data_IF_314258322982
#
_entry.id   IF_314258322982
#
_cell.length_a   1.000
_cell.length_b   1.000
_cell.length_c   1.000
_cell.angle_alpha   90.00
_cell.angle_beta   90.00
_cell.angle_gamma   90.00
#
_symmetry.space_group_name_H-M   'P 1'
#
loop_
_entity.id
_entity.type
_entity.pdbx_description
1 polymer ?
#
# COMPACT_ATOMS: atom_id res chain seq x y z
N UNK A 1 4.04 1.69 -5.22
CA UNK A 1 4.45 1.16 -6.04
C UNK A 1 3.65 -0.25 -7.15
N UNK A 2 3.32 -1.10 -6.10
CA UNK A 2 2.70 -2.26 -6.50
C UNK A 2 1.13 -1.96 -7.32
N UNK A 3 0.43 -1.24 -6.71
CA UNK A 3 -0.96 -0.78 -7.40
C UNK A 3 -0.55 -0.35 -9.16
N UNK A 4 0.56 0.59 -9.11
CA UNK A 4 0.60 1.67 -10.17
C UNK A 4 1.49 0.69 -11.21
N UNK A 5 1.86 -0.39 -10.89
CA UNK A 5 1.87 -1.71 -11.96
C UNK A 5 0.89 -2.53 -12.89
N UNK A 6 -0.34 -2.29 -11.96
CA UNK A 6 -1.64 -2.97 -12.38
C UNK A 6 -2.77 -2.15 -12.20
N UNK A 7 -2.74 -0.69 -12.27
CA UNK A 7 -3.66 0.30 -11.99
C UNK A 7 -4.82 0.11 -13.67
N UNK A 8 -3.70 -0.74 -14.78
CA UNK A 8 -5.18 -1.14 -15.79
C UNK A 8 -6.48 -1.97 -15.68
N UNK A 9 -6.13 -2.81 -14.56
CA UNK A 9 -6.87 -3.96 -14.51
C UNK A 9 -7.99 -3.08 -13.55
N UNK A 10 -8.22 -1.98 -13.17
CA UNK A 10 -9.33 -1.59 -12.88
C UNK A 10 -10.13 -1.46 -14.11
N UNK A 11 -10.25 -0.69 -15.48
CA UNK A 11 -11.03 -1.19 -16.30
C UNK A 11 -11.20 -2.44 -16.65
N UNK A 12 -10.92 -3.58 -16.39
CA UNK A 12 -11.16 -4.67 -16.14
C UNK A 12 -12.12 -4.94 -15.24
N UNK A 13 -11.84 -4.80 -13.98
CA UNK A 13 -12.47 -4.51 -12.69
C UNK A 13 -14.22 -3.63 -13.25
N UNK A 14 -13.81 -2.54 -13.63
CA UNK A 14 -15.02 -2.28 -14.39
C UNK A 14 -15.99 -2.93 -15.02
N UNK A 15 -15.61 -3.49 -16.89
CA UNK A 15 -16.02 -3.81 -17.77
C UNK A 15 -16.76 -5.11 -17.05
N UNK A 16 -16.32 -6.31 -16.26
CA UNK A 16 -16.49 -7.33 -15.57
C UNK A 16 -17.53 -7.01 -14.28
N UNK A 17 -17.78 -6.26 -13.53
CA UNK A 17 -18.17 -5.87 -12.49
C UNK A 17 -17.67 -6.58 -11.38
N UNK A 18 -16.42 -6.33 -11.49
CA UNK A 18 -16.26 -6.93 -9.89
C UNK A 18 -15.78 -6.44 -8.64
N UNK A 19 -16.73 -6.63 -7.59
CA UNK A 19 -16.96 -5.94 -6.67
C UNK A 19 -15.12 -5.92 -5.25
N UNK A 20 -14.23 -6.17 -6.25
CA UNK A 20 -13.27 -6.05 -5.37
C UNK A 20 -13.13 -4.70 -4.48
N UNK A 21 -12.06 -5.19 -3.50
CA UNK A 21 -11.68 -4.27 -2.02
C UNK A 21 -10.27 -4.39 -2.33
N UNK A 22 -9.52 -3.27 -2.95
CA UNK A 22 -8.33 -2.99 -2.99
C UNK A 22 -8.01 -1.95 -1.58
N UNK A 23 -6.98 -2.49 -0.55
CA UNK A 23 -6.67 -1.63 0.34
C UNK A 23 -5.27 -1.52 0.10
N UNK A 24 -5.20 0.07 -0.45
CA UNK A 24 -3.72 -0.02 -0.10
C UNK A 24 -2.70 0.75 0.98
N UNK A 25 -1.91 -0.07 1.59
CA UNK A 25 -1.18 0.88 2.39
C UNK A 25 0.16 1.73 1.48
N UNK A 26 -0.22 3.18 1.82
CA UNK A 26 0.20 4.38 0.96
C UNK A 26 1.04 4.78 1.93
N UNK A 27 2.44 4.55 2.10
CA UNK A 27 3.83 4.65 2.78
C UNK A 27 4.38 6.20 2.31
N UNK A 28 4.32 6.10 0.49
CA UNK A 28 4.94 6.97 0.01
C UNK A 28 6.43 6.57 -0.49
N UNK A 29 6.84 5.50 -0.10
CA UNK A 29 7.92 5.12 -0.09
C UNK A 29 7.21 3.58 -1.82
N UNK A 30 8.90 3.16 -2.21
CA UNK A 30 9.06 1.69 -2.46
C UNK A 30 9.36 1.05 -1.17
N UNK A 31 8.82 0.33 -0.03
CA UNK A 31 9.00 0.62 0.94
C UNK A 31 9.95 -0.63 1.19
N UNK A 32 10.12 -1.67 0.91
CA UNK A 32 11.39 -2.58 0.80
C UNK A 32 12.25 -2.33 0.32
N UNK A 33 12.35 -1.82 -0.70
CA UNK A 33 13.79 -0.72 -1.24
C UNK A 33 14.22 0.33 -0.21
N UNK A 34 13.12 1.10 0.51
CA UNK A 34 13.63 2.25 1.38
C UNK A 34 14.52 0.91 2.87
N UNK A 35 13.29 -0.30 3.08
CA UNK A 35 13.85 -1.06 4.34
C UNK A 35 15.26 -1.51 4.00
N UNK A 36 15.98 -1.64 3.16
CA UNK A 36 17.15 -2.61 2.50
C UNK A 36 18.01 -1.62 2.48
N UNK A 37 17.74 -0.11 2.21
CA UNK A 37 18.81 1.13 1.94
C UNK A 37 19.16 1.76 3.39
N UNK A 38 17.88 1.53 4.47
CA UNK A 38 18.04 1.44 5.80
C UNK A 38 18.91 0.19 6.53
N UNK A 39 18.48 -0.79 5.97
CA UNK A 39 19.35 -1.69 7.28
C UNK A 39 20.78 -1.97 6.74
N UNK A 40 20.75 -2.29 5.11
CA UNK A 40 22.43 -2.86 4.71
C UNK A 40 22.69 -1.80 3.80
N UNK A 41 22.50 -0.40 3.64
CA UNK A 41 23.13 0.49 2.94
C UNK A 41 23.23 2.35 3.85
N UNK A 42 23.10 1.88 5.73
CA UNK A 42 23.40 3.00 6.01
C UNK A 42 22.99 4.01 5.87
N UNK A 43 21.59 4.25 5.95
CA UNK A 43 20.40 5.00 5.60
C UNK A 43 20.59 6.24 4.31
N UNK A 44 21.55 5.37 3.39
CA UNK A 44 21.38 6.37 1.95
C UNK A 44 20.25 5.73 1.22
N UNK A 45 19.08 6.58 1.46
CA UNK A 45 18.36 6.68 0.54
C UNK A 45 18.50 7.25 -0.87
N UNK A 46 17.75 6.17 -1.82
CA UNK A 46 18.25 6.93 -3.39
C UNK A 46 16.88 6.16 -4.12
N UNK A 47 16.04 7.14 -4.73
CA UNK A 47 14.80 6.85 -5.64
C UNK A 47 14.08 5.95 -4.91
N UNK A 48 13.73 5.88 -4.01
CA UNK A 48 12.74 4.92 -3.11
C UNK A 48 11.42 5.58 -2.79
N UNK A 49 11.90 7.29 -2.60
CA UNK A 49 10.23 8.18 -2.28
C UNK A 49 9.89 8.68 -3.50
N UNK A 50 8.75 8.36 -3.35
CA UNK A 50 7.87 8.71 -4.57
C UNK A 50 6.92 10.10 -4.37
N UNK A 51 7.72 11.11 -4.91
CA UNK A 51 6.74 12.27 -4.57
C UNK A 51 5.83 12.71 -5.73
N UNK A 52 5.65 11.90 -6.47
CA UNK A 52 4.91 12.31 -7.80
C UNK A 52 3.91 10.91 -7.65
N UNK A 53 3.12 10.80 -6.54
CA UNK A 53 1.99 10.21 -6.48
C UNK A 53 0.55 10.53 -7.22
N UNK A 54 -0.32 9.56 -7.75
CA UNK A 54 -1.04 10.13 -8.26
C UNK A 54 -2.42 10.44 -6.81
N UNK A 55 -3.08 10.90 -6.91
CA UNK A 55 -4.15 10.89 -6.14
C UNK A 55 -5.16 9.87 -6.37
N UNK A 56 -5.30 8.58 -5.68
CA UNK A 56 -5.86 7.52 -5.50
C UNK A 56 -7.33 7.58 -5.47
N UNK A 57 -8.13 8.25 -5.27
CA UNK A 57 -9.44 8.43 -4.63
C UNK A 57 -9.39 8.77 -6.38
N UNK A 58 -8.99 10.17 -6.53
CA UNK A 58 -9.49 10.57 -8.43
C UNK A 58 -9.18 9.12 -9.54
N UNK A 59 -7.98 8.63 -9.20
CA UNK A 59 -8.09 7.64 -10.02
C UNK A 59 -9.26 6.62 -9.85
N UNK A 60 -9.51 6.10 -8.87
CA UNK A 60 -10.58 5.34 -8.70
C UNK A 60 -11.73 5.64 -9.73
N UNK A 61 -11.91 6.98 -9.08
CA UNK A 61 -12.86 7.54 -9.70
C UNK A 61 -13.06 7.67 -11.52
N UNK A 62 -12.23 8.18 -11.42
CA UNK A 62 -11.69 8.33 -13.44
C UNK A 62 -12.09 6.56 -13.83
N UNK A 63 -11.47 5.55 -13.26
CA UNK A 63 -11.96 4.20 -13.79
C UNK A 63 -13.68 3.59 -13.36
N UNK A 64 -14.29 4.88 -12.70
CA UNK A 64 -15.94 4.60 -12.75
C UNK A 64 -15.99 3.72 -11.39
N UNK A 65 -15.13 3.45 -10.35
CA UNK A 65 -15.05 2.71 -8.53
C UNK A 65 -15.17 3.99 -8.10
N UNK A 66 -15.15 3.31 -6.39
CA UNK A 66 -15.77 4.47 -5.54
C UNK A 66 -13.85 4.45 -5.04
N UNK A 67 -13.31 5.57 -4.49
CA UNK A 67 -12.12 5.58 -4.02
C UNK A 67 -12.40 6.62 -2.46
N UNK A 68 -11.93 6.05 -1.64
CA UNK A 68 -11.97 6.34 -0.02
C UNK A 68 -10.35 6.49 0.14
N UNK A 69 -10.31 8.11 0.86
CA UNK A 69 -8.66 8.23 1.45
C UNK A 69 -8.92 7.84 3.19
N UNK A 70 -8.37 7.53 4.02
CA UNK A 70 -8.40 6.73 5.14
C UNK A 70 -7.33 7.77 5.76
N UNK A 71 -6.89 8.67 6.50
CA UNK A 71 -5.50 9.11 6.94
C UNK A 71 -5.41 9.44 8.80
N UNK A 72 -7.02 8.75 9.22
CA UNK A 72 -7.39 9.12 11.00
C UNK A 72 -7.12 7.63 11.21
N UNK A 73 -6.54 7.00 12.32
CA UNK A 73 -7.09 5.50 12.74
C UNK A 73 -8.63 5.46 13.53
N UNK A 74 -8.71 6.46 13.66
CA UNK A 74 -9.99 6.20 14.06
C UNK A 74 -11.52 6.14 13.08
N UNK A 75 -10.74 6.37 11.59
CA UNK A 75 -11.95 6.30 10.44
C UNK A 75 -11.52 4.84 9.86
N UNK A 76 -10.80 3.80 9.95
CA UNK A 76 -10.02 2.89 9.44
C UNK A 76 -11.25 1.97 9.47
N UNK A 77 -12.60 1.54 10.68
CA UNK A 77 -12.88 0.59 10.59
C UNK A 77 -14.63 0.42 10.39
N UNK A 78 -15.02 2.45 10.51
CA UNK A 78 -16.16 3.22 9.63
C UNK A 78 -15.61 2.62 8.04
N UNK A 79 -14.54 3.17 7.48
CA UNK A 79 -14.04 2.96 6.04
C UNK A 79 -14.14 1.50 5.65
N UNK A 80 -13.97 0.66 6.46
CA UNK A 80 -13.86 -0.84 6.25
C UNK A 80 -15.48 -1.47 6.00
N UNK A 81 -16.07 -1.04 7.44
CA UNK A 81 -17.40 -1.60 6.91
C UNK A 81 -18.59 -1.03 5.72
N UNK A 82 -17.97 0.69 5.31
CA UNK A 82 -18.67 0.86 4.38
C UNK A 82 -18.42 0.20 2.91
N UNK A 83 -16.99 0.28 2.80
CA UNK A 83 -16.14 -0.66 1.71
C UNK A 83 -17.53 -1.88 1.66
N UNK A 84 -17.18 -2.82 2.53
CA UNK A 84 -17.42 -4.11 2.69
C UNK A 84 -19.12 -4.58 2.53
N UNK A 85 -19.93 -3.14 3.14
CA UNK A 85 -21.55 -2.98 2.75
C UNK A 85 -21.61 -2.99 1.20
N UNK A 86 -20.88 -2.05 0.25
CA UNK A 86 -20.62 -1.80 -0.86
C UNK A 86 -21.18 -3.24 -2.12
N UNK A 87 -21.64 -4.42 -1.93
CA UNK A 87 -21.54 -5.33 -2.43
C UNK A 87 -21.41 -5.91 -3.35
N UNK A 88 -21.75 -4.18 -4.78
CA UNK A 88 -21.40 -4.16 -5.87
C UNK A 88 -20.33 -3.31 -6.90
N UNK A 89 -19.64 -2.88 -5.35
CA UNK A 89 -18.90 -1.73 -5.94
C UNK A 89 -17.44 -2.03 -6.06
N UNK A 90 -16.19 -1.85 -6.74
CA UNK A 90 -15.04 -2.06 -6.56
C UNK A 90 -14.53 -0.66 -5.84
N UNK A 91 -14.36 -1.13 -4.49
CA UNK A 91 -13.67 0.35 -3.48
C UNK A 91 -12.60 0.28 -3.57
N UNK A 92 -11.69 1.67 -3.70
CA UNK A 92 -10.17 1.87 -3.70
C UNK A 92 -9.95 2.60 -2.12
N UNK A 93 -9.45 1.96 -1.41
CA UNK A 93 -9.47 2.59 -0.25
C UNK A 93 -7.79 3.30 -0.10
N UNK A 94 -7.50 4.26 0.20
CA UNK A 94 -5.72 4.33 0.32
C UNK A 94 -5.52 4.96 1.29
N UNK A 95 -5.27 3.82 2.23
CA UNK A 95 -4.75 4.10 3.99
C UNK A 95 -3.24 4.85 3.71
N UNK A 96 -3.78 6.25 4.53
CA UNK A 96 -2.05 7.10 4.44
C UNK A 96 -1.40 6.65 6.30
N UNK A 97 -0.39 5.55 5.60
CA UNK A 97 0.56 4.92 6.66
C UNK A 97 1.63 5.66 7.21
N UNK A 98 2.52 5.68 8.35
CA UNK A 98 4.11 5.78 7.90
C UNK A 98 4.88 5.85 7.45
N UNK A 99 5.77 6.12 6.82
CA UNK A 99 6.61 6.02 5.37
C UNK A 99 7.68 5.34 6.30
N UNK A 100 7.88 5.34 7.31
CA UNK A 100 9.19 4.53 8.21
C UNK A 100 9.00 3.59 8.62
N UNK A 101 7.90 2.85 8.73
CA UNK A 101 7.39 1.91 9.03
C UNK A 101 8.21 1.04 8.26
N UNK A 102 8.58 -0.20 9.24
CA UNK A 102 9.24 -1.62 8.34
C UNK A 102 8.24 -2.36 8.57
N UNK A 103 9.11 -4.11 7.72
CA UNK A 103 8.44 -5.05 7.65
C UNK A 103 9.34 -5.99 8.63
N UNK A 104 8.53 -6.37 9.68
CA UNK A 104 9.32 -7.56 10.42
C UNK A 104 7.97 -8.63 11.03
N UNK A 105 8.51 -9.98 11.05
CA UNK A 105 10.48 -10.56 10.89
C UNK A 105 10.92 -10.49 9.73
N UNK A 106 12.07 -9.92 9.33
CA UNK A 106 12.39 -10.16 7.88
C UNK A 106 13.86 -10.83 7.91
N UNK A 107 13.99 -12.08 6.82
CA UNK A 107 14.98 -13.07 6.91
C UNK A 107 16.22 -12.03 5.61
N UNK A 108 17.10 -11.70 6.01
CA UNK A 108 18.20 -10.87 5.23
C UNK A 108 18.90 -12.16 4.19
N UNK A 109 18.86 -11.46 3.06
CA UNK A 109 19.99 -12.25 1.69
C UNK A 109 20.47 -13.23 2.40
N UNK A 110 20.69 -14.51 1.96
CA UNK A 110 21.67 -15.30 2.63
C UNK A 110 21.63 -16.07 3.73
N UNK A 111 20.96 -15.54 4.89
CA UNK A 111 20.68 -15.98 6.07
C UNK A 111 18.97 -17.22 6.18
N UNK A 112 19.32 -18.04 6.96
CA UNK A 112 18.15 -19.34 7.40
C UNK A 112 17.01 -18.52 7.91
N UNK A 113 16.31 -18.87 8.36
CA UNK A 113 14.69 -18.79 8.41
C UNK A 113 15.06 -18.53 10.28
N UNK A 114 16.07 -19.19 10.35
CA UNK A 114 15.88 -19.01 11.81
C UNK A 114 17.03 -17.38 12.83
N UNK A 115 17.21 -17.09 11.54
CA UNK A 115 18.11 -15.54 11.56
C UNK A 115 17.54 -14.15 10.99
N UNK A 116 16.19 -14.51 11.29
CA UNK A 116 15.32 -13.18 11.25
C UNK A 116 15.57 -11.81 12.18
N UNK A 117 15.35 -10.85 11.17
CA UNK A 117 15.96 -9.53 11.74
C UNK A 117 14.70 -9.00 12.59
N UNK A 118 14.14 -8.91 14.17
CA UNK A 118 13.35 -8.27 14.49
C UNK A 118 13.20 -6.76 14.72
N UNK A 119 12.31 -6.04 15.30
CA UNK A 119 12.58 -4.58 15.60
C UNK A 119 13.02 -4.59 16.72
N UNK A 120 13.62 -5.48 17.59
CA UNK A 120 14.23 -5.20 18.68
C UNK A 120 15.89 -5.15 18.20
N UNK A 121 16.24 -5.53 17.16
CA UNK A 121 17.59 -5.95 16.85
C UNK A 121 18.17 -4.57 16.31
N UNK A 122 17.58 -3.29 16.30
CA UNK A 122 17.93 -1.85 15.29
C UNK A 122 17.72 -1.08 16.34
#
# INVERSE_FOLDING_TARGET
GSIQMNIQELSTCKQFHLPIKVLSLNNRYLGMVRQWQQFFHGDRYSESYMDALPDFVKLAEAYGHVGMRIDNPADVEPALREAFARKKDLVFMDFQTDPKENVFPMVPGGKGLSEVVLSEDL
#
